data_IF_880299937377
#
_entry.id   IF_880299937377
#
_cell.length_a   1.000
_cell.length_b   1.000
_cell.length_c   1.000
_cell.angle_alpha   90.00
_cell.angle_beta   90.00
_cell.angle_gamma   90.00
#
_symmetry.space_group_name_H-M   'P 1'
#
loop_
_entity.id
_entity.type
_entity.pdbx_description
1 polymer ?
#
# COMPACT_ATOMS: atom_id res chain seq x y z
N UNK A 1 -17.11 -5.54 -19.07
CA UNK A 1 -16.97 -6.46 -17.94
C UNK A 1 -15.85 -7.31 -18.16
N UNK A 2 -14.60 -7.27 -17.72
CA UNK A 2 -13.49 -7.65 -17.92
C UNK A 2 -13.50 -8.64 -17.24
N UNK A 3 -12.99 -9.93 -17.52
CA UNK A 3 -12.87 -11.08 -17.00
C UNK A 3 -11.81 -11.18 -16.20
N UNK A 4 -12.12 -11.61 -15.26
CA UNK A 4 -10.64 -11.90 -14.22
C UNK A 4 -9.93 -13.25 -14.77
N UNK A 5 -8.55 -12.82 -15.23
CA UNK A 5 -7.78 -13.87 -15.50
C UNK A 5 -7.40 -15.21 -14.66
N UNK A 6 -7.36 -16.54 -15.04
CA UNK A 6 -6.65 -17.28 -14.07
C UNK A 6 -6.13 -17.09 -13.50
N UNK A 7 -4.73 -16.48 -13.61
CA UNK A 7 -3.67 -15.96 -13.21
C UNK A 7 -4.08 -15.10 -12.06
N UNK A 8 -5.15 -14.39 -12.54
CA UNK A 8 -5.46 -13.09 -11.18
C UNK A 8 -5.92 -13.92 -10.34
N UNK A 9 -7.29 -14.82 -10.43
CA UNK A 9 -7.78 -15.65 -9.47
C UNK A 9 -7.22 -16.66 -9.19
N UNK A 10 -6.03 -17.08 -9.25
CA UNK A 10 -4.92 -17.85 -8.07
C UNK A 10 -3.81 -17.02 -7.96
N UNK A 11 -3.31 -15.66 -7.84
CA UNK A 11 -2.86 -15.10 -6.79
C UNK A 11 -3.94 -14.55 -5.95
N UNK A 12 -4.95 -14.26 -6.25
CA UNK A 12 -5.76 -13.91 -5.09
C UNK A 12 -6.36 -15.04 -4.29
N UNK A 13 -6.31 -15.88 -4.30
CA UNK A 13 -6.88 -17.45 -4.01
C UNK A 13 -5.44 -17.48 -2.61
N UNK A 14 -4.00 -17.87 -3.56
CA UNK A 14 -3.03 -17.65 -3.10
C UNK A 14 -2.41 -16.68 -2.08
N UNK A 15 -2.79 -15.78 -2.41
CA UNK A 15 -2.56 -14.63 -0.72
C UNK A 15 -3.84 -14.00 0.24
N UNK A 16 -4.75 -15.12 0.03
CA UNK A 16 -6.33 -14.95 0.83
C UNK A 16 -5.88 -14.66 2.37
N UNK A 17 -5.27 -15.34 2.71
CA UNK A 17 -5.31 -16.11 4.24
C UNK A 17 -3.67 -14.51 4.57
N UNK A 18 -2.66 -14.23 3.73
CA UNK A 18 -1.80 -13.42 3.93
C UNK A 18 -2.88 -11.49 3.87
N UNK A 19 -3.48 -11.63 2.92
CA UNK A 19 -4.54 -10.26 3.07
C UNK A 19 -5.24 -10.44 4.48
N UNK A 20 -5.98 -11.25 4.77
CA UNK A 20 -6.97 -11.32 6.02
C UNK A 20 -6.16 -11.18 7.18
N UNK A 21 -4.53 -11.29 7.23
CA UNK A 21 -4.02 -11.46 7.98
C UNK A 21 -3.44 -9.87 8.43
N UNK A 22 -3.15 -9.16 7.24
CA UNK A 22 -2.94 -7.81 7.43
C UNK A 22 -4.48 -7.21 7.56
N UNK A 23 -5.17 -6.91 6.98
CA UNK A 23 -6.88 -6.79 7.29
C UNK A 23 -6.87 -6.77 9.13
N UNK A 24 -6.85 -7.79 9.47
CA UNK A 24 -6.55 -8.13 11.68
C UNK A 24 -5.62 -7.67 11.55
N UNK A 25 -4.86 -6.81 11.31
CA UNK A 25 -3.79 -5.78 12.01
C UNK A 25 -4.92 -4.28 11.91
N UNK A 26 -6.07 -4.32 11.42
CA UNK A 26 -6.97 -3.04 11.73
C UNK A 26 -8.39 -3.74 11.73
N UNK A 27 -8.97 -4.35 13.02
CA UNK A 27 -9.71 -4.47 13.15
C UNK A 27 -11.27 -3.44 13.06
N UNK A 28 -10.74 -2.58 13.55
CA UNK A 28 -11.73 -1.54 13.19
C UNK A 28 -11.29 -0.35 11.75
N UNK A 29 -10.48 -0.60 10.82
CA UNK A 29 -10.07 0.16 10.39
C UNK A 29 -8.68 1.08 10.72
N UNK A 30 -9.35 2.88 10.39
CA UNK A 30 -8.22 3.61 10.49
C UNK A 30 -9.21 4.43 11.19
N UNK A 31 -10.00 3.76 12.40
CA UNK A 31 -11.00 4.89 13.22
C UNK A 31 -10.00 5.59 14.21
N UNK A 32 -8.84 5.82 14.25
CA UNK A 32 -8.34 6.90 15.37
C UNK A 32 -6.88 6.81 14.44
N UNK A 33 -6.35 8.07 15.00
CA UNK A 33 -4.97 8.92 14.42
C UNK A 33 -3.83 7.47 14.80
N UNK A 34 -3.98 6.87 15.43
CA UNK A 34 -2.95 5.83 16.07
C UNK A 34 -2.82 4.74 15.22
N UNK A 35 -4.06 3.99 14.76
CA UNK A 35 -4.20 3.01 13.44
C UNK A 35 -4.05 3.74 12.14
N UNK A 36 -4.22 5.22 12.15
CA UNK A 36 -3.88 5.97 10.77
C UNK A 36 -2.04 5.65 10.38
N UNK A 37 -1.56 6.84 11.32
CA UNK A 37 0.00 6.57 11.87
C UNK A 37 0.34 5.19 11.47
N UNK A 38 0.16 3.94 12.15
CA UNK A 38 0.62 2.71 12.47
C UNK A 38 0.10 2.10 10.31
N UNK A 39 -0.47 2.40 9.86
CA UNK A 39 -0.86 1.91 8.72
C UNK A 39 0.32 3.03 7.90
N UNK A 40 0.44 4.50 7.59
CA UNK A 40 1.52 4.67 6.79
C UNK A 40 3.16 4.22 7.03
N UNK A 41 3.34 4.22 8.25
CA UNK A 41 4.42 3.31 8.79
C UNK A 41 4.31 2.29 7.99
N UNK A 42 3.57 1.31 8.12
CA UNK A 42 3.55 -0.15 7.85
C UNK A 42 3.93 0.02 6.21
N UNK A 43 2.89 1.24 5.35
CA UNK A 43 3.28 1.09 3.87
C UNK A 43 4.51 1.82 3.52
N UNK A 44 4.67 2.88 4.12
CA UNK A 44 6.64 3.17 4.00
C UNK A 44 7.26 1.65 4.04
N UNK A 45 7.48 1.36 5.22
CA UNK A 45 8.47 0.08 5.70
C UNK A 45 8.52 -0.67 4.59
N UNK A 46 6.94 -1.42 4.02
CA UNK A 46 6.75 -2.13 2.77
C UNK A 46 7.71 -1.56 1.32
N UNK A 47 7.14 -0.86 1.23
CA UNK A 47 7.79 0.37 -0.10
C UNK A 47 9.18 0.39 -0.32
N UNK A 48 9.81 0.79 0.81
CA UNK A 48 11.32 0.72 1.30
C UNK A 48 12.01 -0.60 1.13
N UNK A 49 11.29 -1.70 1.61
CA UNK A 49 12.06 -3.07 1.42
C UNK A 49 11.79 -3.49 0.03
N UNK A 50 10.70 -3.15 -0.36
CA UNK A 50 10.51 -3.52 -1.79
C UNK A 50 12.01 -2.78 -3.04
N UNK A 51 12.45 -1.38 -2.53
CA UNK A 51 12.97 -0.28 -3.24
C UNK A 51 14.50 -1.09 -2.79
N UNK A 52 14.80 -1.42 -1.81
CA UNK A 52 16.07 -2.41 -1.99
C UNK A 52 16.21 -3.75 -2.54
N UNK A 53 15.02 -4.61 -2.63
CA UNK A 53 14.90 -5.56 -2.63
C UNK A 53 14.85 -5.47 -4.71
N UNK A 54 14.79 -4.70 -5.27
CA UNK A 54 14.65 -4.23 -6.87
C UNK A 54 14.65 -3.39 -7.42
N UNK A 55 15.37 -2.35 -8.19
CA UNK A 55 15.44 -1.32 -8.70
C UNK A 55 14.63 -0.97 -9.64
N UNK A 56 13.66 -1.76 -10.03
CA UNK A 56 12.64 -1.65 -11.20
C UNK A 56 11.31 -1.25 -10.37
N UNK A 57 11.41 -2.25 -8.65
CA UNK A 57 10.08 -1.74 -8.14
C UNK A 57 10.18 -0.31 -7.37
N UNK A 58 11.74 0.00 -7.14
CA UNK A 58 12.09 0.70 -6.71
C UNK A 58 11.78 2.41 -7.25
N UNK A 59 12.10 2.37 -8.67
CA UNK A 59 11.48 2.72 -9.58
C UNK A 59 9.96 3.04 -9.82
N UNK A 60 9.47 2.24 -9.71
CA UNK A 60 7.90 1.99 -10.17
C UNK A 60 7.33 2.64 -8.79
N UNK A 61 7.05 2.35 -7.90
CA UNK A 61 6.58 3.27 -6.40
C UNK A 61 7.75 4.32 -5.99
N UNK A 62 8.57 5.25 -6.45
CA UNK A 62 9.38 5.83 -5.87
C UNK A 62 8.01 7.33 -5.68
N UNK A 63 7.26 7.52 -6.58
CA UNK A 63 6.33 8.84 -6.30
C UNK A 63 5.02 7.88 -4.67
N UNK A 64 4.81 7.14 -4.68
CA UNK A 64 4.19 6.57 -3.64
C UNK A 64 5.12 6.69 -2.52
N UNK A 65 6.12 6.47 -2.18
CA UNK A 65 7.23 6.69 -1.57
C UNK A 65 7.47 8.03 -0.95
N UNK A 66 7.75 8.66 -1.76
CA UNK A 66 7.98 10.39 -1.62
C UNK A 66 6.39 11.06 -1.28
N UNK A 67 5.14 10.93 -1.43
CA UNK A 67 4.22 10.99 -0.89
C UNK A 67 3.67 10.16 0.88
N UNK A 68 3.94 9.36 1.13
CA UNK A 68 4.36 9.04 2.05
C UNK A 68 5.22 9.40 3.18
N UNK A 69 6.86 9.68 2.48
CA UNK A 69 7.54 10.36 3.40
C UNK A 69 6.84 12.09 3.59
N UNK A 70 6.28 12.94 2.79
CA UNK A 70 5.57 13.65 2.48
C UNK A 70 4.07 14.00 3.71
N UNK A 71 3.59 12.61 4.12
CA UNK A 71 1.99 12.97 5.02
C UNK A 71 2.91 12.55 5.92
N UNK A 72 4.08 11.85 6.65
CA UNK A 72 4.95 11.48 7.41
C UNK A 72 5.33 12.85 7.99
N UNK A 73 5.82 13.18 7.60
CA UNK A 73 6.41 15.04 7.76
C UNK A 73 5.55 15.43 8.26
N UNK A 74 4.19 15.93 7.67
CA UNK A 74 3.35 16.61 8.05
C UNK A 74 2.31 16.13 9.29
N UNK A 75 2.29 14.77 9.49
CA UNK A 75 2.24 14.15 10.83
C UNK A 75 3.65 13.99 12.19
N UNK A 76 4.56 14.53 12.10
CA UNK A 76 5.84 14.65 12.76
C UNK A 76 6.08 13.03 12.88
N UNK A 77 5.83 12.11 11.84
CA UNK A 77 6.20 10.71 12.18
C UNK A 77 7.76 10.38 11.62
N UNK A 78 8.34 9.54 12.81
CA UNK A 78 9.47 8.79 12.23
C UNK A 78 9.46 7.49 11.69
N UNK A 79 9.59 7.33 10.63
CA UNK A 79 9.74 5.68 9.84
C UNK A 79 9.79 4.77 10.80
N UNK A 80 9.42 3.72 10.33
CA UNK A 80 9.84 2.31 11.23
C UNK A 80 11.43 1.76 10.40
N UNK A 81 12.15 1.00 10.74
CA UNK A 81 12.66 0.28 10.65
C UNK A 81 12.60 -0.89 9.21
N UNK A 82 13.15 -0.32 8.26
CA UNK A 82 12.75 -1.46 6.78
C UNK A 82 13.38 -2.91 7.71
N UNK A 83 11.85 -3.56 6.99
CA UNK A 83 11.90 -5.13 7.13
C UNK A 83 13.23 -5.66 6.66
N UNK A 84 13.72 -6.67 6.80
CA UNK A 84 14.58 -7.43 5.91
C UNK A 84 13.49 -7.62 4.52
N UNK A 85 14.54 -7.03 3.36
CA UNK A 85 14.32 -7.00 1.80
C UNK A 85 13.81 -8.23 1.18
N UNK A 86 12.72 -8.37 0.76
CA UNK A 86 12.34 -9.93 0.00
C UNK A 86 13.42 -10.39 -1.37
N UNK A 87 13.74 -11.64 -1.36
CA UNK A 87 14.30 -11.71 -2.33
C UNK A 87 13.12 -11.63 -3.96
N UNK A 88 13.70 -10.52 -4.50
CA UNK A 88 13.39 -10.76 -6.16
C UNK A 88 14.57 -11.43 -6.91
N UNK A 89 14.34 -12.46 -7.31
CA UNK A 89 15.20 -13.27 -8.23
C UNK A 89 14.95 -13.44 -9.68
N UNK A 90 13.43 -13.40 -10.08
CA UNK A 90 13.04 -13.09 -11.35
C UNK A 90 11.87 -12.37 -11.67
N UNK A 91 11.49 -12.26 -12.71
CA UNK A 91 10.29 -11.55 -13.33
C UNK A 91 8.69 -12.02 -12.90
N UNK A 92 8.48 -13.19 -12.55
CA UNK A 92 7.73 -13.94 -11.86
C UNK A 92 7.04 -13.08 -10.10
N UNK A 93 8.51 -13.39 -9.71
CA UNK A 93 8.03 -12.75 -8.31
C UNK A 93 8.30 -11.06 -8.08
N UNK A 94 8.95 -10.54 -9.32
CA UNK A 94 8.39 -9.06 -9.53
C UNK A 94 6.86 -8.66 -9.45
N UNK A 95 6.43 -9.26 -10.57
CA UNK A 95 5.15 -9.50 -10.68
C UNK A 95 4.02 -9.54 -9.51
N UNK A 96 4.25 -10.55 -9.06
CA UNK A 96 3.87 -10.87 -7.57
C UNK A 96 3.74 -9.73 -6.35
N UNK A 97 5.08 -9.25 -6.21
CA UNK A 97 5.21 -8.20 -5.49
C UNK A 97 4.41 -6.61 -6.36
N UNK A 98 3.94 -6.46 -7.32
CA UNK A 98 3.62 -4.98 -7.87
C UNK A 98 2.12 -6.07 -8.00
N UNK A 99 1.53 -7.38 -7.73
CA UNK A 99 0.05 -7.61 -7.74
C UNK A 99 -0.40 -7.21 -6.14
N UNK A 100 0.54 -7.49 -5.37
CA UNK A 100 0.18 -6.91 -4.03
C UNK A 100 -0.11 -5.10 -3.75
N UNK A 101 1.01 -4.30 -4.21
CA UNK A 101 0.54 -3.17 -4.20
C UNK A 101 -0.42 -2.78 -5.21
N UNK A 102 -0.55 -3.00 -5.71
CA UNK A 102 -1.60 -2.45 -6.71
C UNK A 102 -2.95 -2.51 -6.65
N UNK A 103 -2.79 -4.17 -5.93
CA UNK A 103 -4.20 -4.98 -5.26
C UNK A 103 -5.00 -4.27 -4.00
N UNK A 104 -3.46 -3.39 -3.13
CA UNK A 104 -3.71 -2.84 -1.70
C UNK A 104 -4.70 -1.33 -2.01
N UNK A 105 -5.20 -1.25 -3.56
CA UNK A 105 -5.34 0.68 -4.44
C UNK A 105 -6.95 0.25 -3.81
N UNK A 106 -7.56 -1.29 -4.19
CA UNK A 106 -9.10 -1.10 -4.14
C UNK A 106 -9.67 -0.90 -2.93
N UNK A 107 -8.89 -0.88 -1.67
CA UNK A 107 -9.32 -0.89 -0.15
C UNK A 107 -9.33 0.87 -0.06
N UNK A 108 -8.02 1.38 -0.95
CA UNK A 108 -8.12 2.76 -0.50
C UNK A 108 -8.57 3.94 -0.29
N UNK A 109 -10.05 3.88 -1.26
CA UNK A 109 -10.99 4.48 -0.87
C UNK A 109 -11.70 4.25 0.12
N UNK A 110 -11.53 2.90 0.74
CA UNK A 110 -12.16 3.27 2.10
C UNK A 110 -11.73 3.89 3.31
N UNK A 111 -10.42 3.50 2.95
CA UNK A 111 -9.29 4.41 4.03
C UNK A 111 -9.11 5.49 4.08
N UNK A 112 -9.22 6.21 2.50
CA UNK A 112 -9.25 7.83 2.39
C UNK A 112 -10.42 8.02 3.36
N UNK A 113 -11.54 7.50 3.13
CA UNK A 113 -12.43 8.29 3.91
C UNK A 113 -12.60 8.09 5.40
N UNK A 114 -11.68 7.20 5.78
CA UNK A 114 -11.29 6.95 6.87
C UNK A 114 -10.77 7.77 7.45
N UNK A 115 -9.32 8.29 7.00
CA UNK A 115 -8.71 9.21 7.07
C UNK A 115 -9.04 10.71 7.13
N UNK A 116 -10.09 10.60 6.23
CA UNK A 116 -10.49 12.15 5.92
C UNK A 116 -11.84 12.32 7.18
N UNK A 117 -12.19 11.47 7.99
CA UNK A 117 -12.98 11.16 9.30
C UNK A 117 -12.19 11.72 10.40
N UNK A 118 -11.23 11.68 9.80
CA UNK A 118 -9.87 11.85 11.31
C UNK A 118 -9.32 13.36 11.06
N UNK A 119 -9.83 13.95 9.88
CA UNK A 119 -9.02 15.31 9.50
C UNK A 119 -7.93 15.45 8.91
N UNK A 120 -7.68 14.27 7.85
CA UNK A 120 -6.57 14.71 6.78
C UNK A 120 -7.04 14.06 5.56
N UNK A 121 -6.39 14.97 4.63
CA UNK A 121 -6.75 14.62 3.16
C UNK A 121 -5.78 14.85 2.22
N UNK A 122 -6.27 15.16 1.31
CA UNK A 122 -5.11 15.51 -0.03
C UNK A 122 -4.06 16.81 0.14
N UNK A 123 -4.73 17.59 1.04
CA UNK A 123 -3.49 18.49 1.51
C UNK A 123 -2.95 18.52 3.22
N UNK A 124 -3.91 17.27 3.71
CA UNK A 124 -3.06 17.87 5.14
C UNK A 124 -2.83 15.83 5.40
N UNK A 125 -2.15 15.67 5.19
CA UNK A 125 -1.35 14.08 5.51
C UNK A 125 -2.06 12.98 4.77
N UNK A 126 -3.13 12.70 3.71
CA UNK A 126 -3.77 12.21 3.18
C UNK A 126 -3.18 11.82 1.51
N UNK A 127 -2.25 12.20 1.32
CA UNK A 127 -1.56 12.37 0.10
C UNK A 127 -1.74 11.47 -0.62
N UNK A 128 -1.01 10.82 -0.15
CA UNK A 128 -1.01 8.89 -0.34
C UNK A 128 -2.01 7.96 -0.42
N UNK A 129 -2.56 8.21 0.06
CA UNK A 129 -4.82 7.50 -0.20
C UNK A 129 -5.28 7.97 -1.21
N UNK A 130 -4.84 9.54 -1.32
CA UNK A 130 -5.82 10.15 -1.76
C UNK A 130 -5.44 9.66 -3.49
N UNK A 131 -4.08 9.79 -3.79
CA UNK A 131 -3.23 9.23 -5.02
C UNK A 131 -3.59 7.93 -5.43
N UNK A 132 -3.99 7.12 -4.26
CA UNK A 132 -3.63 5.06 -4.50
C UNK A 132 -4.83 4.60 -4.75
N UNK A 133 -5.91 5.46 -4.07
CA UNK A 133 -7.69 5.38 -4.35
C UNK A 133 -7.58 5.75 -5.52
N UNK A 134 -7.07 6.55 -6.66
CA UNK A 134 -7.55 6.93 -7.77
C UNK A 134 -6.89 6.19 -8.83
N UNK A 135 -5.59 5.06 -8.27
CA UNK A 135 -5.06 4.17 -8.86
C UNK A 135 -5.76 3.07 -8.96
N UNK A 136 -6.07 2.97 -7.97
CA UNK A 136 -6.78 1.99 -7.56
C UNK A 136 -8.28 1.09 -8.86
N UNK A 137 -8.50 2.24 -9.78
CA UNK A 137 -9.52 1.48 -10.25
C UNK A 137 -8.89 1.87 -11.79
N UNK A 138 -7.88 2.24 -12.30
CA UNK A 138 -7.46 2.19 -13.27
C UNK A 138 -6.61 1.60 -13.91
N UNK A 139 -5.69 0.33 -13.23
CA UNK A 139 -4.50 -0.02 -13.67
C UNK A 139 -4.49 -1.59 -13.45
N UNK A 140 -5.24 -2.33 -13.19
CA UNK A 140 -5.82 -3.75 -13.61
C UNK A 140 -7.01 -4.12 -14.42
N UNK A 141 -7.20 -4.69 -15.62
CA UNK A 141 -8.16 -5.29 -16.36
C UNK A 141 -8.63 -6.79 -15.33
#
# INVERSE_FOLDING_TARGET
MSTTSPAHARLREATRDDHARVDGCFPHGLDDVTAYRRYLRGMHALLVALADADAGLAQAYAHHRMLLETDMAALSMAPLAAPQAPRIDDDATRLGARYVIEGSAMGARLLLRQATALGFDRESGARFLAYHAEQGGAQWP
#
